data_IF_415703171648
#
_entry.id   IF_415703171648
#
_cell.length_a   1.000
_cell.length_b   1.000
_cell.length_c   1.000
_cell.angle_alpha   90.00
_cell.angle_beta   90.00
_cell.angle_gamma   90.00
#
_symmetry.space_group_name_H-M   'P 1'
#
loop_
_entity.id
_entity.type
_entity.pdbx_description
1 polymer ?
#
# COMPACT_ATOMS: atom_id res chain seq x y z
N UNK A 1 -37.42 13.65 -26.22
CA UNK A 1 -36.19 12.33 -26.44
C UNK A 1 -36.66 11.91 -24.99
N UNK A 2 -37.18 10.86 -24.49
CA UNK A 2 -37.34 10.53 -22.82
C UNK A 2 -36.32 9.61 -22.22
N UNK A 3 -35.42 10.31 -21.32
CA UNK A 3 -34.34 9.68 -20.90
C UNK A 3 -35.13 8.27 -20.16
N UNK A 4 -34.48 7.28 -20.09
CA UNK A 4 -34.69 5.92 -19.72
C UNK A 4 -33.61 5.79 -18.36
N UNK A 5 -34.13 5.72 -17.30
CA UNK A 5 -33.89 5.33 -16.06
C UNK A 5 -33.29 3.73 -16.02
N UNK A 6 -32.18 3.60 -15.86
CA UNK A 6 -31.73 1.92 -15.77
C UNK A 6 -31.78 1.74 -14.21
N UNK A 7 -32.63 0.57 -14.21
CA UNK A 7 -33.16 0.54 -12.48
C UNK A 7 -32.44 -0.55 -12.20
N UNK A 8 -31.42 -0.83 -11.07
CA UNK A 8 -30.28 -1.50 -11.17
C UNK A 8 -30.79 -2.76 -9.91
N UNK A 9 -31.37 -3.30 -9.77
CA UNK A 9 -31.74 -4.61 -8.78
C UNK A 9 -31.04 -5.54 -8.50
N UNK A 10 -29.39 -5.06 -8.38
CA UNK A 10 -28.82 -6.79 -7.73
C UNK A 10 -28.40 -6.43 -5.95
N UNK A 11 -29.23 -7.45 -5.11
CA UNK A 11 -28.96 -7.76 -3.83
C UNK A 11 -27.58 -7.82 -3.84
N UNK A 12 -27.35 -7.05 -2.31
CA UNK A 12 -26.29 -6.75 -2.02
C UNK A 12 -25.62 -8.89 -1.58
N UNK A 13 -23.98 -8.50 -2.16
CA UNK A 13 -23.73 -9.99 -2.28
C UNK A 13 -23.51 -10.22 -0.19
N UNK A 14 -23.60 -11.22 -0.69
CA UNK A 14 -24.33 -12.18 0.78
C UNK A 14 -22.49 -12.14 1.95
N UNK A 15 -21.69 -11.49 2.80
CA UNK A 15 -20.40 -11.87 3.36
C UNK A 15 -20.22 -13.29 3.33
N UNK A 16 -19.02 -13.67 2.46
CA UNK A 16 -18.28 -14.42 2.74
C UNK A 16 -17.39 -14.53 4.11
N UNK A 17 -17.83 -15.85 4.68
CA UNK A 17 -17.13 -15.78 6.38
C UNK A 17 -15.87 -16.13 6.14
N UNK A 18 -15.23 -15.46 7.59
CA UNK A 18 -14.02 -14.91 7.51
C UNK A 18 -12.77 -16.75 8.18
N UNK A 19 -13.07 -17.04 7.39
CA UNK A 19 -12.10 -18.61 7.52
C UNK A 19 -11.66 -19.35 6.77
N UNK A 20 -9.96 -18.83 7.30
CA UNK A 20 -9.15 -19.84 6.41
C UNK A 20 -8.41 -19.18 4.91
N UNK A 21 -7.47 -18.00 5.60
CA UNK A 21 -6.99 -17.54 4.07
C UNK A 21 -5.70 -18.62 3.74
N UNK A 22 -5.96 -19.77 3.59
CA UNK A 22 -4.93 -20.74 3.15
C UNK A 22 -4.82 -20.38 0.99
N UNK A 23 -3.80 -19.80 0.99
CA UNK A 23 -3.72 -19.67 -0.43
C UNK A 23 -2.59 -18.43 -0.88
N UNK A 24 -2.34 -17.43 0.20
CA UNK A 24 -1.59 -15.98 -0.18
C UNK A 24 -0.14 -16.39 -0.35
N UNK A 25 0.08 -16.24 -1.06
CA UNK A 25 1.91 -16.01 -1.26
C UNK A 25 2.12 -14.63 -2.08
N UNK A 26 3.00 -14.06 -1.83
CA UNK A 26 4.02 -12.70 -1.92
C UNK A 26 4.45 -12.93 -3.14
N UNK A 27 4.41 -12.14 -4.18
CA UNK A 27 5.59 -12.04 -5.46
C UNK A 27 6.61 -11.94 -5.18
N UNK A 28 7.63 -12.97 -5.62
CA UNK A 28 8.82 -13.12 -5.08
C UNK A 28 9.94 -11.69 -5.97
N UNK A 29 8.91 -10.51 -6.57
CA UNK A 29 9.64 -9.05 -7.04
C UNK A 29 9.21 -8.19 -5.66
N UNK A 30 7.89 -8.56 -5.08
CA UNK A 30 7.42 -7.83 -3.90
C UNK A 30 8.47 -8.45 -2.91
N UNK A 31 8.90 -9.37 -2.33
CA UNK A 31 9.41 -10.00 -1.79
C UNK A 31 11.16 -9.58 -1.61
N UNK A 32 11.76 -9.18 -2.74
CA UNK A 32 12.88 -9.23 -3.27
C UNK A 32 13.42 -7.71 -3.11
N UNK A 33 12.34 -6.69 -3.40
CA UNK A 33 12.52 -5.22 -3.71
C UNK A 33 11.49 -4.63 -1.89
N UNK A 34 11.59 -5.62 -1.04
CA UNK A 34 10.85 -4.99 0.38
C UNK A 34 10.68 -5.41 1.39
N UNK A 35 10.78 -4.52 2.55
CA UNK A 35 11.25 -5.50 4.07
C UNK A 35 9.84 -5.65 4.54
N UNK A 36 9.27 -6.72 5.12
CA UNK A 36 8.33 -6.62 6.25
C UNK A 36 8.46 -6.23 6.89
N UNK A 37 7.70 -5.08 7.72
CA UNK A 37 7.44 -4.23 8.47
C UNK A 37 6.80 -4.81 9.45
N UNK A 38 5.20 -4.93 9.33
CA UNK A 38 4.26 -5.57 10.24
C UNK A 38 3.11 -6.38 9.29
N UNK A 39 1.76 -7.03 9.68
CA UNK A 39 0.88 -7.74 8.92
C UNK A 39 0.20 -7.00 10.01
N UNK A 40 -1.04 -5.90 9.64
CA UNK A 40 -2.48 -5.43 10.59
C UNK A 40 -3.73 -5.93 9.38
N UNK A 41 -4.63 -6.28 10.24
CA UNK A 41 -5.60 -6.31 9.28
C UNK A 41 -6.26 -7.02 7.71
N UNK A 42 -5.19 -7.61 8.01
CA UNK A 42 -4.42 -8.96 6.65
C UNK A 42 -4.01 -8.33 5.64
N UNK A 43 -3.09 -7.05 5.76
CA UNK A 43 -2.37 -6.23 4.96
C UNK A 43 -0.84 -6.11 5.46
N UNK A 44 0.08 -6.93 4.59
CA UNK A 44 1.78 -6.46 4.85
C UNK A 44 1.75 -4.59 4.81
N UNK A 45 2.50 -4.34 5.71
CA UNK A 45 3.27 -3.26 4.86
C UNK A 45 4.26 -3.73 4.89
N UNK A 46 4.96 -2.72 4.38
CA UNK A 46 6.16 -3.24 3.57
C UNK A 46 6.98 -2.38 3.25
N UNK A 47 8.00 -1.97 3.86
CA UNK A 47 9.35 -0.62 3.56
C UNK A 47 9.90 -1.35 1.71
N UNK A 48 9.33 -0.63 1.23
CA UNK A 48 10.61 -0.60 -0.58
C UNK A 48 12.23 -0.28 -0.37
N UNK A 49 12.55 -1.31 -0.62
CA UNK A 49 14.18 -1.49 -0.48
C UNK A 49 15.10 -0.13 -1.79
N UNK A 50 14.64 1.11 -1.33
CA UNK A 50 15.03 2.61 -2.43
C UNK A 50 14.83 3.44 -1.62
N UNK A 51 16.53 3.44 -0.55
CA UNK A 51 17.02 4.87 -0.12
C UNK A 51 16.42 5.93 -1.19
N UNK A 52 15.86 6.11 -1.64
CA UNK A 52 15.80 7.78 -2.38
C UNK A 52 14.61 8.23 -1.76
N UNK A 53 13.54 7.39 -1.15
CA UNK A 53 12.13 7.60 -0.95
C UNK A 53 12.24 6.95 0.62
N UNK A 54 10.99 7.39 1.60
CA UNK A 54 10.63 7.19 2.06
C UNK A 54 9.11 6.45 1.52
N UNK A 55 9.17 5.17 1.45
CA UNK A 55 7.94 4.44 0.25
C UNK A 55 7.44 2.77 1.04
N UNK A 56 6.46 2.76 1.67
CA UNK A 56 5.40 1.81 2.07
C UNK A 56 4.56 1.52 0.95
N UNK A 57 4.77 0.14 0.85
CA UNK A 57 3.84 -1.09 -0.30
C UNK A 57 3.17 -1.63 0.58
N UNK A 58 2.02 -1.24 0.69
CA UNK A 58 1.07 -1.86 1.07
C UNK A 58 -0.10 -3.42 0.56
N UNK A 59 -0.01 -4.35 0.83
CA UNK A 59 0.12 -5.69 0.00
C UNK A 59 -1.05 -6.63 0.89
N UNK A 60 -2.20 -6.54 0.28
CA UNK A 60 -3.30 -7.61 1.05
C UNK A 60 -2.87 -8.58 1.05
N UNK A 61 -3.31 -9.83 2.10
CA UNK A 61 -3.23 -11.08 1.88
C UNK A 61 -4.15 -11.58 1.25
N UNK A 62 -4.56 -11.61 -0.20
CA UNK A 62 -5.75 -12.18 -0.48
C UNK A 62 -5.15 -12.60 -1.85
N UNK A 63 -5.32 -14.12 -2.21
CA UNK A 63 -4.84 -14.78 -3.06
C UNK A 63 -5.52 -14.39 -4.29
N UNK A 64 -4.76 -14.45 -5.88
CA UNK A 64 -5.60 -14.35 -6.96
C UNK A 64 -6.18 -12.37 -7.42
N UNK A 65 -5.88 -11.66 -6.50
CA UNK A 65 -6.20 -10.37 -6.43
C UNK A 65 -5.76 -9.34 -7.39
N UNK A 66 -5.60 -8.69 -8.18
CA UNK A 66 -5.01 -7.62 -8.83
C UNK A 66 -5.32 -5.99 -8.88
N UNK A 67 -6.54 -5.84 -8.36
CA UNK A 67 -7.37 -4.74 -8.81
C UNK A 67 -8.06 -4.47 -7.40
N UNK A 68 -8.15 -3.09 -7.27
CA UNK A 68 -9.02 -2.17 -5.99
C UNK A 68 -10.32 -2.76 -6.13
N UNK A 69 -11.26 -3.26 -7.15
CA UNK A 69 -12.25 -3.90 -7.33
C UNK A 69 -12.40 -5.27 -7.07
N UNK A 70 -11.47 -6.38 -7.37
CA UNK A 70 -11.06 -7.72 -7.11
C UNK A 70 -11.75 -7.70 -5.34
N UNK A 71 -11.27 -6.88 -4.26
CA UNK A 71 -11.66 -6.87 -3.02
C UNK A 71 -12.74 -6.74 -2.85
N UNK A 72 -13.51 -7.22 -1.57
CA UNK A 72 -14.36 -7.11 -0.72
C UNK A 72 -14.60 -5.79 -0.46
N UNK A 73 -15.87 -4.91 0.15
CA UNK A 73 -15.88 -3.54 -0.30
C UNK A 73 -15.24 -3.20 1.19
N UNK A 74 -15.45 -4.14 2.35
CA UNK A 74 -15.11 -3.71 3.24
C UNK A 74 -13.51 -3.59 3.60
N UNK A 75 -12.90 -4.75 2.50
CA UNK A 75 -11.25 -4.76 2.50
C UNK A 75 -10.75 -4.02 1.66
N UNK A 76 -11.48 -3.32 0.96
CA UNK A 76 -10.77 -2.51 0.06
C UNK A 76 -11.43 -1.49 0.99
N UNK A 77 -12.17 -0.51 1.50
CA UNK A 77 -12.34 0.70 2.35
C UNK A 77 -10.76 0.64 3.57
N UNK A 78 -10.78 -0.87 4.26
CA UNK A 78 -9.93 -1.00 5.47
C UNK A 78 -8.07 -0.48 5.06
N UNK A 79 -7.96 -0.95 3.57
CA UNK A 79 -6.43 -0.83 2.49
C UNK A 79 -6.32 0.56 2.56
N UNK A 80 -7.64 1.19 2.08
CA UNK A 80 -7.61 2.46 1.82
C UNK A 80 -7.71 3.72 2.68
N UNK A 81 -8.12 3.45 4.05
CA UNK A 81 -7.97 3.91 5.32
C UNK A 81 -6.82 3.64 6.11
N UNK A 82 -5.93 2.26 5.85
CA UNK A 82 -4.84 2.28 6.31
C UNK A 82 -3.52 3.27 5.37
N UNK A 83 -4.13 3.35 4.12
CA UNK A 83 -3.07 3.80 3.40
C UNK A 83 -3.02 5.38 3.49
N UNK A 84 -4.52 5.84 4.07
CA UNK A 84 -4.47 7.38 4.41
C UNK A 84 -3.97 7.43 5.66
N UNK A 85 -4.13 6.69 6.32
CA UNK A 85 -3.52 7.04 7.86
C UNK A 85 -2.18 7.01 8.19
N UNK A 86 -1.44 6.08 7.45
CA UNK A 86 0.26 6.09 6.71
C UNK A 86 0.31 7.34 6.02
N UNK A 87 -0.07 7.89 5.10
CA UNK A 87 0.30 9.01 4.80
C UNK A 87 -0.11 10.42 5.59
N UNK A 88 -0.87 10.57 6.00
CA UNK A 88 -0.82 11.49 7.25
C UNK A 88 0.04 11.60 8.01
N UNK A 89 0.27 10.58 8.86
CA UNK A 89 1.84 10.08 9.49
C UNK A 89 2.69 10.44 8.87
N UNK A 90 3.09 9.78 7.91
CA UNK A 90 4.28 10.18 6.85
C UNK A 90 4.52 11.68 6.64
N UNK A 91 3.47 12.04 6.08
CA UNK A 91 3.40 13.79 5.96
C UNK A 91 4.01 14.71 7.26
N UNK A 92 3.26 14.38 8.21
CA UNK A 92 3.88 14.90 9.31
C UNK A 92 4.91 14.66 9.35
N UNK A 93 5.55 13.10 9.91
CA UNK A 93 6.67 12.84 10.42
C UNK A 93 7.91 13.14 9.43
N UNK A 94 7.68 12.91 8.16
CA UNK A 94 9.08 13.32 7.20
C UNK A 94 8.74 14.77 6.87
N UNK A 95 8.21 15.40 7.49
CA UNK A 95 7.68 17.30 6.77
C UNK A 95 7.41 16.81 5.03
N UNK A 96 6.85 15.84 4.89
CA UNK A 96 6.92 15.84 3.26
C UNK A 96 5.87 16.78 2.96
N UNK A 97 5.93 17.29 1.19
CA UNK A 97 5.93 18.42 0.57
C UNK A 97 4.37 17.71 0.07
N UNK A 98 4.17 16.44 -0.37
CA UNK A 98 3.34 15.66 -0.77
C UNK A 98 3.08 13.74 -0.32
N UNK A 99 2.28 13.68 -0.53
CA UNK A 99 2.18 12.14 -0.38
C UNK A 99 1.73 11.80 -1.87
N UNK A 100 2.01 10.61 -2.33
CA UNK A 100 1.95 10.07 -3.67
C UNK A 100 1.09 8.77 -3.56
N UNK A 101 -0.04 8.32 -3.75
CA UNK A 101 -0.57 7.20 -3.36
C UNK A 101 -1.19 6.54 -4.85
N UNK A 102 -1.23 5.18 -4.72
CA UNK A 102 -1.38 4.09 -5.84
C UNK A 102 -1.45 2.81 -6.27
N UNK A 103 -1.98 2.45 -6.88
CA UNK A 103 -2.40 1.16 -7.46
C UNK A 103 -2.18 1.20 -8.23
N UNK A 104 -0.81 0.07 -8.92
CA UNK A 104 -0.33 0.59 -10.97
C UNK A 104 -0.80 -0.89 -10.89
N UNK A 105 0.60 -1.76 -10.59
CA UNK A 105 0.32 -3.21 -11.14
C UNK A 105 1.05 -4.03 -12.39
N UNK A 106 1.44 -2.63 -13.33
CA UNK A 106 1.83 -2.95 -14.36
C UNK A 106 2.76 -4.09 -15.01
N UNK A 107 3.42 -4.25 -13.91
CA UNK A 107 4.75 -5.28 -13.85
C UNK A 107 4.64 -6.19 -12.79
N UNK A 108 4.09 -6.27 -11.60
CA UNK A 108 3.60 -6.93 -10.80
C UNK A 108 2.12 -7.28 -10.28
N UNK A 109 1.51 -8.23 -10.64
CA UNK A 109 0.16 -8.52 -11.06
C UNK A 109 -0.89 -8.38 -9.91
N UNK A 110 0.15 -8.65 -8.64
CA UNK A 110 -0.84 -9.01 -7.05
C UNK A 110 -0.54 -7.48 -6.80
N UNK A 111 -1.90 -7.17 -6.48
CA UNK A 111 -2.52 -6.03 -5.67
C UNK A 111 -1.44 -5.86 -5.03
N UNK A 112 -1.36 -4.76 -5.21
CA UNK A 112 -0.14 -3.65 -4.26
C UNK A 112 -0.34 -2.41 -4.23
N UNK A 113 -0.48 -1.47 -2.71
CA UNK A 113 -0.64 0.20 -2.82
C UNK A 113 0.48 0.49 -2.61
N UNK A 114 1.49 1.71 -3.32
CA UNK A 114 2.04 1.99 -2.69
C UNK A 114 1.82 3.67 -2.19
N UNK A 115 2.44 3.96 -0.25
CA UNK A 115 2.47 5.53 0.25
C UNK A 115 3.41 5.91 0.15
N UNK A 116 3.90 6.86 -0.18
CA UNK A 116 5.42 7.48 -0.83
C UNK A 116 5.24 8.84 0.14
N UNK A 117 6.40 9.26 0.79
CA UNK A 117 6.77 11.13 1.31
C UNK A 117 6.74 11.37 0.11
N UNK A 118 7.10 12.73 -0.42
CA UNK A 118 7.97 13.27 -1.59
C UNK A 118 8.22 14.65 -1.52
N UNK A 119 9.22 15.07 -1.42
CA UNK A 119 9.93 16.24 -1.13
C UNK A 119 10.19 17.05 -2.73
N UNK A 120 10.37 18.26 -2.44
CA UNK A 120 10.65 19.62 -3.97
C UNK A 120 12.10 18.77 -3.62
N UNK A 121 12.47 18.65 -4.85
CA UNK A 121 13.53 18.47 -5.26
C UNK A 121 14.50 16.82 -5.02
N UNK A 122 13.76 15.53 -4.21
CA UNK A 122 13.88 14.86 -4.33
C UNK A 122 13.89 14.36 -5.72
N UNK A 123 14.87 12.72 -5.74
CA UNK A 123 15.49 12.36 -6.84
C UNK A 123 14.43 12.27 -8.07
N UNK A 124 13.11 12.39 -7.91
CA UNK A 124 12.32 12.36 -8.88
C UNK A 124 11.23 13.47 -9.40
N UNK A 125 11.65 14.21 -8.73
CA UNK A 125 10.46 15.42 -8.65
C UNK A 125 10.73 16.31 -9.60
N UNK A 126 9.77 17.03 -10.33
CA UNK A 126 8.24 16.67 -10.36
C UNK A 126 7.30 15.28 -10.50
N UNK A 127 8.34 14.56 -11.26
CA UNK A 127 7.52 13.20 -11.66
C UNK A 127 7.58 12.42 -10.71
N UNK A 128 6.54 11.02 -11.46
CA UNK A 128 6.64 9.76 -10.58
C UNK A 128 7.78 9.56 -10.09
N UNK A 129 7.59 8.95 -8.97
CA UNK A 129 8.93 7.71 -8.79
C UNK A 129 9.48 7.12 -9.48
N UNK A 130 7.89 5.97 -10.33
CA UNK A 130 8.29 4.57 -10.90
C UNK A 130 9.37 4.98 -11.99
N UNK A 131 10.11 4.21 -12.28
CA UNK A 131 11.07 4.10 -14.00
C UNK A 131 11.70 5.16 -13.87
N UNK A 132 11.70 5.97 -12.87
CA UNK A 132 12.90 6.78 -12.68
C UNK A 132 14.05 6.90 -11.58
N UNK A 133 15.13 6.97 -12.31
CA UNK A 133 16.42 6.68 -11.85
C UNK A 133 17.05 5.24 -11.21
N UNK A 134 17.92 4.79 -10.15
CA UNK A 134 18.29 3.41 -9.62
C UNK A 134 18.12 3.53 -8.39
N UNK A 135 17.33 2.44 -8.00
CA UNK A 135 17.58 2.34 -6.44
C UNK A 135 18.72 2.58 -5.69
N UNK A 136 18.42 2.81 -4.37
CA UNK A 136 20.04 2.85 -3.76
C UNK A 136 19.50 2.20 -2.76
N UNK A 137 20.31 1.40 -2.35
CA UNK A 137 20.34 0.71 -0.76
C UNK A 137 20.63 1.33 0.52
N UNK A 138 19.15 0.86 0.94
CA UNK A 138 19.32 1.56 2.36
C UNK A 138 20.21 0.83 3.38
N UNK A 139 20.99 1.45 4.20
CA UNK A 139 21.77 1.27 5.19
C UNK A 139 21.29 0.61 6.51
N UNK A 140 21.43 -0.79 6.84
CA UNK A 140 20.92 -1.50 7.92
C UNK A 140 20.33 -0.77 9.08
N UNK A 141 21.15 0.56 9.78
CA UNK A 141 20.54 0.81 10.43
C UNK A 141 19.51 1.76 10.48
N UNK A 142 19.28 2.75 9.11
CA UNK A 142 18.70 3.57 8.68
C UNK A 142 17.05 2.70 8.31
N UNK A 143 17.69 1.56 7.87
CA UNK A 143 16.28 0.52 7.42
C UNK A 143 15.64 0.04 8.78
N UNK A 144 16.52 -0.43 10.28
CA UNK A 144 15.75 -1.21 11.53
C UNK A 144 15.20 0.22 11.98
N UNK A 145 15.83 1.47 11.96
CA UNK A 145 15.16 2.47 12.86
C UNK A 145 13.56 2.64 12.49
N UNK A 146 13.83 2.58 10.31
CA UNK A 146 12.17 3.02 9.83
C UNK A 146 11.35 1.79 10.45
N UNK A 147 11.85 0.49 9.85
CA UNK A 147 10.80 -0.49 10.36
C UNK A 147 10.28 0.01 11.90
N UNK A 148 10.98 -0.20 12.93
CA UNK A 148 10.82 -0.10 14.31
C UNK A 148 9.77 1.56 14.07
N UNK A 149 10.00 2.43 13.97
CA UNK A 149 8.75 3.55 14.29
C UNK A 149 7.52 3.72 13.39
N UNK A 150 7.57 2.84 11.99
CA UNK A 150 6.22 2.58 11.53
C UNK A 150 5.49 1.40 12.14
N UNK A 151 6.53 0.38 12.53
CA UNK A 151 5.83 -0.32 13.32
C UNK A 151 4.96 -0.45 14.45
N UNK A 152 5.83 1.16 15.48
CA UNK A 152 5.57 1.42 16.29
C UNK A 152 4.43 2.35 16.37
N UNK A 153 4.06 3.25 15.21
CA UNK A 153 3.20 3.80 14.94
C UNK A 153 1.74 3.24 14.46
N UNK A 154 1.98 2.25 13.62
CA UNK A 154 0.80 1.29 13.59
C UNK A 154 0.14 0.43 14.82
N UNK A 155 0.76 0.39 15.78
CA UNK A 155 0.63 -0.51 16.92
C UNK A 155 -0.33 0.29 17.93
N UNK A 156 0.31 2.18 17.93
CA UNK A 156 -0.09 2.72 18.99
C UNK A 156 -1.71 3.48 18.24
N UNK A 157 -1.96 3.24 16.59
CA UNK A 157 -2.69 3.67 15.79
C UNK A 157 -3.73 3.17 15.60
N UNK A 158 -3.80 1.54 15.97
CA UNK A 158 -5.04 0.89 16.00
C UNK A 158 -5.23 -0.02 17.21
N UNK A 159 -4.61 0.23 18.70
CA UNK A 159 -4.60 -0.36 19.33
C UNK A 159 -5.90 0.21 20.34
#
# INVERSE_FOLDING_TARGET
>A
MVARQAQWNADPPSPKSSEDKVGFALDERLETSSHLITTTDGVQVRLADDARFVWIVLVPEQDGVSELHDLEATDRVALLDLATDLGVWMKTRFAADKINTAAIGNVVAQLHVHVVARHLGDAAWPAPIWGVGTPEERPEESRSGLIAEIADFLKTSRG
#
